data_IF_923230466328
#
_entry.id   IF_923230466328
#
_cell.length_a   1.000
_cell.length_b   1.000
_cell.length_c   1.000
_cell.angle_alpha   90.00
_cell.angle_beta   90.00
_cell.angle_gamma   90.00
#
_symmetry.space_group_name_H-M   'P 1'
#
loop_
_entity.id
_entity.type
_entity.pdbx_description
1 polymer ?
2 polymer ?
3 water ?
#
loop_
_entity_poly.entity_id
_entity_poly.type
_entity_poly.pdbx_seq_one_letter_code
_entity_poly.pdbx_strand_id
2 'polydeoxyribonucleotide' '(DG)(DG)(DT)(DG)(DC)(DG)(DC)(DA)(DT)(DG)(DC)(DG)(DC)(DA)(DC)(DC)' ?
#
# COMPACT_ATOMS: atom_id res chain seq x y z
N UNK A 4 -11.90 -10.40 4.99
CA UNK A 4 -12.25 -9.18 4.24
C UNK A 4 -13.32 -8.34 4.97
N UNK A 5 -13.20 -7.01 4.83
CA UNK A 5 -14.07 -6.05 5.50
C UNK A 5 -14.18 -4.83 4.59
N UNK A 6 -15.33 -4.69 3.91
CA UNK A 6 -15.50 -3.61 2.92
C UNK A 6 -15.31 -2.23 3.56
N UNK A 7 -14.53 -1.38 2.89
CA UNK A 7 -14.34 0.01 3.30
C UNK A 7 -14.63 0.91 2.11
N UNK A 8 -15.79 1.56 2.15
CA UNK A 8 -16.21 2.51 1.11
C UNK A 8 -15.25 3.71 0.98
N UNK A 9 -14.28 3.83 1.89
CA UNK A 9 -13.53 5.06 2.06
C UNK A 9 -12.12 5.01 1.47
N UNK A 10 -11.71 3.89 0.87
CA UNK A 10 -10.41 3.85 0.23
C UNK A 10 -10.40 4.80 -0.97
N UNK A 11 -9.32 5.56 -1.18
CA UNK A 11 -9.30 6.56 -2.28
C UNK A 11 -9.31 5.89 -3.64
N UNK A 12 -9.63 6.60 -4.70
CA UNK A 12 -9.47 6.03 -6.04
C UNK A 12 -8.03 6.13 -6.49
N UNK A 13 -7.63 5.16 -7.30
CA UNK A 13 -6.27 5.04 -7.77
C UNK A 13 -5.94 6.15 -8.76
N UNK A 14 -5.94 7.39 -8.29
CA UNK A 14 -5.57 8.54 -9.11
C UNK A 14 -4.57 9.40 -8.34
N UNK A 15 -3.67 10.06 -9.08
CA UNK A 15 -2.65 10.93 -8.51
C UNK A 15 -2.75 12.30 -9.17
N UNK A 16 -2.95 13.35 -8.36
CA UNK A 16 -3.22 14.70 -8.87
C UNK A 16 -4.36 14.67 -9.90
N UNK A 17 -5.31 13.76 -9.72
CA UNK A 17 -6.43 13.65 -10.63
C UNK A 17 -6.31 12.58 -11.70
N UNK A 18 -5.12 12.40 -12.28
CA UNK A 18 -4.98 11.46 -13.41
C UNK A 18 -5.15 10.03 -12.90
N UNK A 19 -5.99 9.21 -13.53
CA UNK A 19 -6.08 7.80 -13.13
C UNK A 19 -4.86 7.00 -13.58
N UNK A 20 -4.33 6.22 -12.64
CA UNK A 20 -3.19 5.34 -12.84
C UNK A 20 -3.53 3.98 -12.26
N UNK A 21 -3.18 2.91 -12.98
CA UNK A 21 -3.26 1.60 -12.36
C UNK A 21 -2.08 1.40 -11.42
N UNK A 22 -2.27 0.52 -10.44
CA UNK A 22 -1.19 0.25 -9.48
C UNK A 22 0.04 -0.28 -10.19
N UNK A 23 -0.13 -1.04 -11.26
CA UNK A 23 1.01 -1.61 -11.98
C UNK A 23 1.84 -0.53 -12.70
N UNK A 24 1.27 0.65 -12.94
CA UNK A 24 2.00 1.69 -13.66
C UNK A 24 2.49 2.82 -12.76
N UNK A 25 2.11 2.82 -11.49
CA UNK A 25 2.66 3.79 -10.55
C UNK A 25 4.18 3.65 -10.47
N UNK A 26 4.87 4.79 -10.43
CA UNK A 26 6.31 4.81 -10.21
C UNK A 26 6.61 4.63 -8.74
N UNK A 27 7.84 4.22 -8.45
CA UNK A 27 8.26 4.03 -7.06
C UNK A 27 7.96 5.28 -6.24
N UNK A 28 8.29 6.45 -6.80
CA UNK A 28 8.04 7.69 -6.10
C UNK A 28 6.56 7.84 -5.79
N UNK A 29 5.70 7.63 -6.79
CA UNK A 29 4.26 7.81 -6.59
C UNK A 29 3.73 6.86 -5.53
N UNK A 30 4.08 5.57 -5.62
CA UNK A 30 3.69 4.58 -4.62
C UNK A 30 4.07 5.04 -3.21
N UNK A 31 5.35 5.42 -3.01
CA UNK A 31 5.77 5.91 -1.69
C UNK A 31 4.88 7.02 -1.18
N UNK A 32 4.36 7.87 -2.07
CA UNK A 32 3.47 8.95 -1.62
C UNK A 32 2.04 8.44 -1.39
N UNK A 33 1.59 7.50 -2.24
CA UNK A 33 0.21 7.03 -2.20
C UNK A 33 -0.08 6.22 -0.94
N UNK A 34 0.91 5.43 -0.51
CA UNK A 34 0.67 4.45 0.54
C UNK A 34 0.26 5.10 1.86
N UNK A 35 0.89 6.19 2.34
CA UNK A 35 0.42 6.79 3.59
C UNK A 35 -0.99 7.34 3.47
N UNK A 36 -1.34 7.90 2.31
CA UNK A 36 -2.70 8.39 2.14
C UNK A 36 -3.71 7.25 2.21
N UNK A 37 -3.45 6.17 1.46
CA UNK A 37 -4.27 4.98 1.57
C UNK A 37 -4.43 4.53 3.02
N UNK A 38 -3.35 4.53 3.80
CA UNK A 38 -3.43 4.12 5.20
C UNK A 38 -4.36 5.06 6.01
N UNK A 39 -4.21 6.37 5.83
CA UNK A 39 -5.07 7.34 6.55
C UNK A 39 -6.54 7.05 6.24
N UNK A 40 -6.89 6.93 4.95
CA UNK A 40 -8.28 6.65 4.59
C UNK A 40 -8.70 5.28 5.08
N UNK A 41 -7.76 4.33 5.07
CA UNK A 41 -8.06 2.96 5.47
C UNK A 41 -8.44 2.87 6.94
N UNK A 42 -7.75 3.63 7.81
CA UNK A 42 -7.90 3.49 9.27
C UNK A 42 -8.63 4.64 9.93
N UNK A 43 -8.82 5.77 9.24
CA UNK A 43 -9.30 6.97 9.88
C UNK A 43 -8.29 7.71 10.72
N UNK A 44 -7.17 7.09 11.07
CA UNK A 44 -6.19 7.74 11.93
C UNK A 44 -5.26 8.64 11.13
N UNK A 45 -4.78 9.69 11.81
CA UNK A 45 -3.93 10.66 11.15
C UNK A 45 -2.51 10.21 10.97
N UNK A 46 -2.08 9.22 11.75
CA UNK A 46 -0.71 8.76 11.74
C UNK A 46 -0.68 7.25 11.53
N UNK A 47 0.21 6.75 10.66
CA UNK A 47 0.26 5.30 10.41
C UNK A 47 0.64 4.47 11.62
N UNK A 48 1.46 4.97 12.54
CA UNK A 48 1.96 4.16 13.63
C UNK A 48 2.99 3.16 13.18
N UNK A 49 3.82 3.54 12.20
CA UNK A 49 4.86 2.69 11.65
C UNK A 49 5.59 1.93 12.76
N UNK A 50 5.72 0.61 12.59
CA UNK A 50 6.50 -0.19 13.50
C UNK A 50 5.75 -0.71 14.72
N UNK A 51 4.76 0.03 15.20
CA UNK A 51 4.04 -0.41 16.40
C UNK A 51 3.17 -1.60 16.07
N UNK A 52 3.41 -2.73 16.76
CA UNK A 52 2.64 -3.95 16.50
C UNK A 52 1.15 -3.70 16.55
N UNK A 53 0.71 -2.86 17.50
CA UNK A 53 -0.71 -2.59 17.67
C UNK A 53 -1.33 -1.96 16.43
N UNK A 54 -0.51 -1.38 15.54
CA UNK A 54 -1.02 -0.72 14.35
C UNK A 54 -0.72 -1.49 13.07
N UNK A 55 -0.09 -2.65 13.15
CA UNK A 55 0.24 -3.37 11.94
C UNK A 55 -1.04 -3.85 11.27
N UNK A 56 -1.32 -3.43 10.04
CA UNK A 56 -2.54 -3.89 9.37
C UNK A 56 -2.50 -5.39 9.13
N UNK A 57 -3.68 -6.02 9.19
CA UNK A 57 -3.74 -7.47 9.02
C UNK A 57 -3.26 -7.86 7.64
N UNK A 58 -3.49 -6.99 6.65
CA UNK A 58 -3.16 -7.29 5.26
C UNK A 58 -1.73 -6.94 4.92
N UNK A 59 -0.93 -6.53 5.90
CA UNK A 59 0.45 -6.17 5.61
C UNK A 59 1.16 -7.36 4.99
N UNK A 60 1.90 -7.16 3.92
CA UNK A 60 2.66 -8.28 3.33
C UNK A 60 3.67 -8.87 4.31
N UNK A 61 3.88 -10.17 4.19
CA UNK A 61 4.70 -10.87 5.18
C UNK A 61 6.19 -10.65 4.95
N UNK A 62 6.63 -10.59 3.69
CA UNK A 62 8.06 -10.40 3.41
C UNK A 62 8.45 -8.93 3.35
N UNK A 63 7.70 -8.05 4.02
CA UNK A 63 8.05 -6.63 4.19
C UNK A 63 7.90 -6.30 5.67
N UNK A 64 8.85 -5.61 6.27
CA UNK A 64 8.65 -5.13 7.65
C UNK A 64 7.64 -3.99 7.72
N UNK A 65 6.94 -3.96 8.85
CA UNK A 65 5.99 -2.90 9.16
C UNK A 65 6.80 -1.65 9.54
N UNK A 66 7.09 -0.82 8.54
CA UNK A 66 8.06 0.25 8.72
C UNK A 66 7.78 1.32 7.67
N UNK A 67 8.10 2.56 8.02
CA UNK A 67 7.92 3.67 7.09
C UNK A 67 8.49 3.34 5.73
N UNK A 68 7.64 3.38 4.69
CA UNK A 68 8.12 3.13 3.34
C UNK A 68 9.12 4.20 2.89
N UNK A 69 9.35 5.21 3.72
CA UNK A 69 10.37 6.21 3.43
C UNK A 69 11.69 5.54 3.08
N UNK A 70 12.05 4.50 3.81
CA UNK A 70 13.35 3.89 3.61
C UNK A 70 13.20 2.38 3.75
N UNK A 71 13.50 1.67 2.67
CA UNK A 71 13.43 0.21 2.62
C UNK A 71 14.34 -0.41 3.70
N UNK A 72 13.74 -1.13 4.65
CA UNK A 72 14.50 -1.80 5.70
C UNK A 72 14.50 -3.31 5.54
N UNK A 73 14.06 -3.83 4.40
CA UNK A 73 14.08 -5.28 4.21
C UNK A 73 15.51 -5.78 4.24
N UNK A 74 15.66 -7.06 4.60
CA UNK A 74 16.97 -7.70 4.55
C UNK A 74 17.49 -7.68 3.11
N UNK A 75 18.82 -7.75 2.97
CA UNK A 75 19.42 -7.70 1.64
C UNK A 75 18.91 -8.85 0.77
N UNK A 76 18.71 -10.03 1.37
CA UNK A 76 18.21 -11.18 0.62
C UNK A 76 16.76 -10.94 0.19
N UNK A 77 15.93 -10.41 1.08
CA UNK A 77 14.55 -10.06 0.73
C UNK A 77 14.51 -9.16 -0.49
N UNK A 78 15.50 -8.28 -0.62
CA UNK A 78 15.55 -7.33 -1.72
C UNK A 78 15.84 -8.02 -3.05
N UNK A 79 16.33 -9.25 -3.04
CA UNK A 79 16.60 -9.97 -4.27
C UNK A 79 15.42 -10.79 -4.76
N UNK A 80 14.58 -11.28 -3.84
CA UNK A 80 13.41 -12.05 -4.26
C UNK A 80 12.35 -11.15 -4.89
N UNK A 81 12.31 -9.89 -4.49
CA UNK A 81 11.26 -8.95 -4.87
C UNK A 81 11.88 -7.57 -4.88
N UNK A 82 11.64 -6.82 -5.95
CA UNK A 82 12.11 -5.44 -6.01
C UNK A 82 11.28 -4.54 -5.11
N UNK A 83 11.90 -3.45 -4.66
CA UNK A 83 11.22 -2.49 -3.80
C UNK A 83 9.97 -1.94 -4.45
N UNK A 84 9.97 -1.78 -5.78
CA UNK A 84 8.74 -1.34 -6.45
C UNK A 84 7.66 -2.41 -6.36
N UNK A 85 8.00 -3.65 -6.68
CA UNK A 85 7.00 -4.73 -6.57
C UNK A 85 6.48 -4.86 -5.14
N UNK A 86 7.36 -4.67 -4.16
CA UNK A 86 6.94 -4.72 -2.76
C UNK A 86 5.93 -3.61 -2.45
N UNK A 87 6.14 -2.42 -3.00
CA UNK A 87 5.25 -1.32 -2.66
C UNK A 87 3.88 -1.51 -3.32
N UNK A 88 3.87 -2.10 -4.52
CA UNK A 88 2.62 -2.46 -5.18
C UNK A 88 1.88 -3.53 -4.39
N UNK A 89 2.59 -4.50 -3.80
CA UNK A 89 1.92 -5.51 -2.97
C UNK A 89 1.24 -4.86 -1.77
N UNK A 90 1.86 -3.83 -1.18
CA UNK A 90 1.22 -3.13 -0.06
C UNK A 90 -0.12 -2.57 -0.49
N UNK A 91 -0.15 -1.87 -1.62
CA UNK A 91 -1.40 -1.28 -2.11
C UNK A 91 -2.39 -2.36 -2.46
N UNK A 92 -1.98 -3.32 -3.32
CA UNK A 92 -2.87 -4.39 -3.74
C UNK A 92 -3.45 -5.13 -2.54
N UNK A 93 -2.62 -5.43 -1.54
CA UNK A 93 -3.12 -6.16 -0.38
C UNK A 93 -4.13 -5.33 0.41
N UNK A 94 -3.91 -4.01 0.52
CA UNK A 94 -4.87 -3.18 1.25
C UNK A 94 -6.21 -3.13 0.52
N UNK A 95 -6.19 -2.94 -0.80
CA UNK A 95 -7.45 -2.82 -1.53
C UNK A 95 -8.21 -4.14 -1.54
N UNK A 96 -7.48 -5.26 -1.62
CA UNK A 96 -8.15 -6.54 -1.66
C UNK A 96 -8.82 -6.84 -0.33
N UNK A 97 -8.08 -6.67 0.76
CA UNK A 97 -8.61 -6.95 2.09
C UNK A 97 -9.83 -6.09 2.41
N UNK A 98 -9.92 -4.90 1.82
CA UNK A 98 -11.13 -4.09 1.91
C UNK A 98 -12.15 -4.40 0.81
N UNK A 99 -11.91 -5.43 0.01
CA UNK A 99 -12.85 -5.77 -1.05
C UNK A 99 -13.10 -4.66 -2.04
N UNK A 100 -12.06 -3.89 -2.37
CA UNK A 100 -12.16 -2.83 -3.36
C UNK A 100 -11.37 -3.17 -4.62
N UNK A 101 -11.48 -4.43 -5.05
CA UNK A 101 -10.95 -4.86 -6.34
C UNK A 101 -11.52 -4.04 -7.49
N UNK A 102 -12.78 -3.61 -7.37
CA UNK A 102 -13.33 -2.72 -8.40
C UNK A 102 -12.40 -1.54 -8.65
N UNK A 103 -11.84 -0.96 -7.58
CA UNK A 103 -10.94 0.19 -7.69
C UNK A 103 -9.56 -0.22 -8.15
N UNK A 104 -9.11 -1.40 -7.72
CA UNK A 104 -7.76 -1.84 -8.00
C UNK A 104 -7.59 -2.17 -9.48
N UNK A 105 -8.58 -2.86 -10.05
CA UNK A 105 -8.55 -3.30 -11.44
C UNK A 105 -9.31 -2.36 -12.35
N UNK A 106 -9.57 -1.13 -11.90
CA UNK A 106 -10.39 -0.22 -12.68
C UNK A 106 -9.74 0.09 -14.03
N UNK A 107 -8.43 0.31 -14.03
CA UNK A 107 -7.69 0.81 -15.18
C UNK A 107 -7.33 -0.29 -16.18
N UNK A 108 -7.94 -1.47 -16.09
CA UNK A 108 -7.51 -2.62 -16.88
C UNK A 108 -8.34 -2.84 -18.17
#
# INVERSE_FOLDING_TARGET
GAPQEVNSELPPLTIDGIPVSVDKMTQAQLRAFIPEMLKYSTGRGKPGWGKESCKPIWWPEDIPWANVRSDVRTEEQKQRVSWTQALRTIVKNCYKQHGREDLLYAFED
#
